data_IF_691267310929
#
_entry.id   IF_691267310929
#
_cell.length_a   1.000
_cell.length_b   1.000
_cell.length_c   1.000
_cell.angle_alpha   90.00
_cell.angle_beta   90.00
_cell.angle_gamma   90.00
#
_symmetry.space_group_name_H-M   'P 1'
#
loop_
_entity.id
_entity.type
_entity.pdbx_description
1 polymer ?
#
# COMPACT_ATOMS: atom_id res chain seq x y z
N UNK A 1 -4.69 16.12 -52.49
CA UNK A 1 -3.70 15.23 -51.82
C UNK A 1 -3.82 15.88 -50.25
N UNK A 2 -5.06 15.69 -49.37
CA UNK A 2 -5.13 16.05 -48.31
C UNK A 2 -4.35 14.86 -47.01
N UNK A 3 -3.43 15.94 -46.77
CA UNK A 3 -2.82 15.53 -45.48
C UNK A 3 -3.75 15.53 -44.53
N UNK A 4 -3.50 14.25 -43.94
CA UNK A 4 -4.25 13.63 -42.48
C UNK A 4 -3.08 14.04 -41.68
N UNK A 5 -3.11 14.99 -40.86
CA UNK A 5 -2.20 15.40 -39.51
C UNK A 5 -2.63 14.25 -38.08
N UNK A 6 -1.88 12.99 -38.32
CA UNK A 6 -2.42 12.38 -36.98
C UNK A 6 -1.71 12.77 -36.00
N UNK A 7 -2.72 13.62 -34.68
CA UNK A 7 -2.22 14.23 -33.80
C UNK A 7 -2.19 12.56 -33.17
N UNK A 8 -1.10 12.64 -32.35
CA UNK A 8 -0.50 11.56 -31.65
C UNK A 8 -0.90 12.39 -30.23
N UNK A 9 -1.75 12.06 -29.44
CA UNK A 9 -2.44 12.30 -28.08
C UNK A 9 -1.29 11.50 -27.07
N UNK A 10 0.00 12.53 -26.27
CA UNK A 10 0.37 11.86 -25.37
C UNK A 10 -0.80 11.43 -24.18
N UNK A 11 -0.93 10.04 -24.30
CA UNK A 11 -1.85 9.64 -23.25
C UNK A 11 -0.81 10.04 -22.46
N UNK A 12 -1.23 10.81 -20.81
CA UNK A 12 -0.04 10.83 -19.93
C UNK A 12 -0.64 9.43 -18.97
N UNK A 13 0.31 8.03 -19.12
CA UNK A 13 0.10 7.08 -18.18
C UNK A 13 0.36 7.65 -16.96
N UNK A 14 -0.30 7.99 -16.00
CA UNK A 14 -0.40 7.91 -14.71
C UNK A 14 -0.02 7.00 -14.10
N UNK A 15 1.45 6.85 -13.55
CA UNK A 15 2.18 5.99 -13.44
C UNK A 15 1.79 5.73 -11.99
N UNK A 16 1.09 4.54 -11.60
CA UNK A 16 0.63 3.98 -10.59
C UNK A 16 1.47 3.33 -9.42
N UNK A 17 2.00 3.55 -8.13
CA UNK A 17 2.71 2.74 -7.28
C UNK A 17 1.59 1.77 -6.86
N UNK A 18 2.25 0.28 -6.12
CA UNK A 18 1.29 -0.61 -4.96
C UNK A 18 1.99 -0.03 -3.51
N UNK A 19 1.12 -0.71 -3.07
CA UNK A 19 1.44 -0.15 -1.85
C UNK A 19 0.71 -1.31 -1.03
N UNK A 20 1.73 -1.74 -0.06
CA UNK A 20 1.31 -3.09 0.71
C UNK A 20 1.44 -2.88 2.31
N UNK A 21 0.90 -3.87 2.52
CA UNK A 21 1.25 -3.93 4.68
C UNK A 21 1.50 -5.11 4.77
N UNK A 22 2.28 -5.18 5.32
CA UNK A 22 3.25 -6.41 6.15
C UNK A 22 2.63 -7.02 7.63
N UNK A 23 2.50 -8.33 8.17
CA UNK A 23 2.40 -8.43 9.58
C UNK A 23 3.91 -8.37 10.15
N UNK A 24 4.90 -8.34 10.00
CA UNK A 24 6.44 -8.60 10.44
C UNK A 24 6.39 -8.06 11.58
N UNK A 25 6.37 -8.80 13.01
CA UNK A 25 6.07 -8.29 13.80
C UNK A 25 7.61 -7.37 14.71
N UNK A 26 8.84 -8.12 14.17
CA UNK A 26 10.17 -7.34 14.35
C UNK A 26 10.28 -5.93 13.67
N UNK A 27 9.28 -5.72 12.76
CA UNK A 27 9.16 -4.04 12.14
C UNK A 27 10.24 -3.94 10.79
N UNK A 28 10.46 -5.05 10.64
CA UNK A 28 11.58 -5.50 9.03
C UNK A 28 10.38 -4.44 7.69
N UNK A 29 11.36 -4.08 7.00
CA UNK A 29 10.24 -3.86 5.81
C UNK A 29 10.57 -4.40 4.80
N UNK A 30 9.51 -4.68 3.51
CA UNK A 30 9.46 -5.55 2.89
C UNK A 30 9.43 -6.84 2.99
N UNK A 31 9.61 -7.79 4.49
CA UNK A 31 9.48 -9.23 5.26
C UNK A 31 7.95 -9.82 5.10
N UNK A 32 7.79 -10.67 5.21
CA UNK A 32 6.79 -11.78 5.58
C UNK A 32 5.53 -11.11 4.94
N UNK A 33 3.89 -11.96 5.19
CA UNK A 33 3.28 -12.06 4.63
C UNK A 33 3.03 -10.38 4.46
N UNK A 34 2.02 -10.08 3.48
CA UNK A 34 1.37 -8.87 2.94
C UNK A 34 0.36 -9.10 2.29
N UNK A 35 -0.81 -7.85 2.51
CA UNK A 35 -1.83 -7.22 1.41
C UNK A 35 -1.29 -6.15 0.82
N UNK A 36 -2.02 -6.24 -0.62
CA UNK A 36 -1.45 -5.04 -1.18
C UNK A 36 -2.83 -4.92 -2.18
N UNK A 37 -2.22 -3.28 -2.31
CA UNK A 37 -3.03 -2.54 -3.58
C UNK A 37 -2.20 -1.92 -4.62
N UNK A 38 -2.53 -2.71 -5.30
CA UNK A 38 -2.12 -2.49 -6.90
C UNK A 38 -2.40 -1.42 -7.95
N UNK A 39 -1.42 -0.56 -8.10
CA UNK A 39 -1.62 0.52 -9.17
C UNK A 39 -2.42 1.72 -8.87
N UNK A 40 -2.33 2.31 -7.30
CA UNK A 40 -2.59 3.14 -6.67
C UNK A 40 -2.01 4.57 -7.20
N UNK A 41 -3.40 5.47 -7.24
CA UNK A 41 -3.03 6.88 -7.87
C UNK A 41 -2.47 7.46 -6.62
N UNK A 42 -2.10 8.80 -6.08
CA UNK A 42 -1.97 9.48 -5.62
C UNK A 42 -2.90 10.14 -4.79
N UNK A 43 -2.91 10.48 -3.39
CA UNK A 43 -4.26 10.74 -2.68
C UNK A 43 -5.52 9.86 -2.36
N UNK A 44 -5.01 8.87 -3.01
CA UNK A 44 -6.15 7.48 -2.88
C UNK A 44 -5.72 6.79 -1.38
N UNK A 45 -6.69 6.38 -0.64
CA UNK A 45 -6.27 5.80 0.46
C UNK A 45 -6.81 4.66 0.80
N UNK A 46 -5.44 3.67 1.13
CA UNK A 46 -5.48 2.04 1.22
C UNK A 46 -6.06 1.74 2.37
N UNK A 47 -6.71 1.07 2.88
CA UNK A 47 -7.50 0.86 3.91
C UNK A 47 -7.37 -0.89 3.95
N UNK A 48 -6.59 -2.20 4.30
CA UNK A 48 -7.04 -3.13 4.90
C UNK A 48 -8.38 -3.23 5.40
N UNK A 49 -9.17 -3.95 4.75
CA UNK A 49 -10.83 -4.40 5.07
C UNK A 49 -10.82 -5.42 5.25
N UNK A 50 -12.41 -5.80 5.78
CA UNK A 50 -12.67 -7.25 5.63
C UNK A 50 -12.13 -8.04 7.03
N UNK A 51 -11.52 -9.37 6.84
CA UNK A 51 -11.04 -10.15 6.95
C UNK A 51 -9.77 -9.52 7.97
N UNK A 52 -8.68 -8.68 7.26
CA UNK A 52 -7.71 -8.29 7.39
C UNK A 52 -7.54 -6.74 8.11
N UNK A 53 -9.33 -5.97 8.90
CA UNK A 53 -9.31 -5.08 9.35
C UNK A 53 -8.30 -5.25 10.79
N UNK A 54 -8.87 -6.09 11.68
CA UNK A 54 -8.17 -6.77 12.68
C UNK A 54 -6.82 -7.25 12.91
N UNK A 55 -6.62 -7.50 11.32
CA UNK A 55 -4.80 -7.89 11.06
C UNK A 55 -4.10 -6.62 12.25
N UNK A 56 -2.52 -7.50 12.51
CA UNK A 56 -1.26 -6.24 13.40
C UNK A 56 -0.55 -5.94 12.04
N UNK A 57 -0.91 -4.65 11.25
CA UNK A 57 0.27 -4.21 10.39
C UNK A 57 1.08 -3.27 10.45
N UNK A 58 2.66 -4.00 10.93
CA UNK A 58 3.78 -3.60 11.34
C UNK A 58 4.33 -2.95 10.72
N UNK A 59 4.19 -2.37 9.34
CA UNK A 59 5.28 -1.99 8.50
C UNK A 59 3.89 -1.86 7.09
N UNK A 60 4.39 -0.71 6.28
CA UNK A 60 3.92 -0.28 5.09
C UNK A 60 4.85 -0.56 3.97
N UNK A 61 4.99 -0.55 3.01
CA UNK A 61 5.93 -0.54 1.85
C UNK A 61 5.12 0.08 0.85
N UNK A 62 5.79 0.83 -0.20
CA UNK A 62 5.65 1.79 -1.33
C UNK A 62 6.38 1.06 -2.17
N UNK A 63 5.87 0.12 -3.56
CA UNK A 63 6.51 -0.17 -4.49
C UNK A 63 6.49 0.00 -5.83
N UNK A 64 7.61 -0.16 -6.77
CA UNK A 64 7.76 0.08 -8.04
C UNK A 64 6.83 1.95 -8.75
N UNK A 65 8.19 3.05 -7.70
CA UNK A 65 8.18 4.18 -7.47
C UNK A 65 8.94 4.29 -8.72
N UNK A 66 8.15 4.89 -9.88
CA UNK A 66 9.00 5.51 -10.76
C UNK A 66 9.93 6.28 -10.47
N UNK A 67 11.06 6.25 -11.67
CA UNK A 67 12.31 7.65 -11.95
C UNK A 67 12.58 8.62 -11.41
N UNK A 68 12.45 9.50 -10.99
CA UNK A 68 12.31 10.97 -10.99
C UNK A 68 11.31 11.45 -9.99
N UNK A 69 10.50 10.69 -9.32
CA UNK A 69 9.27 10.66 -8.45
C UNK A 69 9.77 11.40 -7.21
N UNK A 70 9.12 12.64 -7.00
CA UNK A 70 9.32 12.94 -5.53
C UNK A 70 8.16 12.83 -4.51
N UNK A 71 8.35 11.78 -3.40
CA UNK A 71 6.40 11.37 -3.25
C UNK A 71 7.45 11.23 -1.85
N UNK A 72 5.67 11.22 -0.86
CA UNK A 72 5.98 10.77 0.86
C UNK A 72 4.55 10.04 0.77
N UNK A 73 4.93 8.76 1.56
CA UNK A 73 4.40 7.65 2.11
C UNK A 73 3.80 8.57 3.26
N UNK A 74 2.39 7.95 3.73
CA UNK A 74 1.96 8.37 5.05
C UNK A 74 1.29 6.97 5.34
N UNK A 75 1.36 6.74 6.60
CA UNK A 75 0.55 5.78 7.23
C UNK A 75 -0.19 6.36 8.86
N UNK A 76 -1.26 5.43 9.03
CA UNK A 76 -2.43 6.23 9.81
C UNK A 76 -2.92 4.69 10.96
N UNK A 77 -3.03 5.16 12.02
CA UNK A 77 -3.89 4.61 12.88
C UNK A 77 -5.12 4.46 13.03
N UNK A 78 -5.90 5.20 12.35
CA UNK A 78 -7.37 4.68 11.63
C UNK A 78 -7.64 4.63 10.19
N UNK A 79 -8.87 4.20 9.76
CA UNK A 79 -9.28 3.53 8.29
C UNK A 79 -9.83 4.65 7.46
N UNK A 80 -9.24 6.09 7.81
CA UNK A 80 -9.44 7.15 6.78
C UNK A 80 -8.64 8.10 6.12
N UNK A 81 -7.05 7.93 6.88
CA UNK A 81 -6.22 8.73 5.76
C UNK A 81 -6.46 9.95 5.86
N UNK A 82 -6.90 10.93 6.82
CA UNK A 82 -7.44 12.38 7.35
C UNK A 82 -6.71 12.83 8.56
N UNK A 83 -5.77 12.06 9.31
CA UNK A 83 -5.82 12.88 10.48
C UNK A 83 -4.06 12.95 10.53
N UNK A 84 -3.73 13.26 11.71
CA UNK A 84 -2.18 13.23 11.69
C UNK A 84 -1.85 12.08 11.43
N UNK A 85 -0.57 11.25 10.34
CA UNK A 85 0.29 10.06 10.25
C UNK A 85 0.52 9.81 11.06
N UNK A 86 1.17 8.39 11.65
CA UNK A 86 1.34 8.22 12.88
C UNK A 86 2.97 7.24 12.16
N UNK A 87 2.83 7.63 10.74
CA UNK A 87 4.26 7.46 9.83
C UNK A 87 4.31 7.86 9.03
N UNK A 88 5.48 8.39 8.52
CA UNK A 88 5.87 9.12 7.32
C UNK A 88 6.95 8.63 6.67
N UNK A 89 7.46 8.51 5.22
CA UNK A 89 8.25 8.48 4.94
C UNK A 89 8.47 9.33 3.32
N UNK A 90 9.75 10.13 3.31
CA UNK A 90 10.28 10.36 2.04
C UNK A 90 10.94 10.23 0.81
N UNK A 91 10.67 9.40 -0.57
CA UNK A 91 11.89 9.33 -1.19
C UNK A 91 12.00 10.03 -2.45
N UNK A 92 12.87 10.44 -2.73
CA UNK A 92 13.24 11.12 -4.41
C UNK A 92 13.25 10.45 -5.60
N UNK A 93 12.04 8.65 -5.31
CA UNK A 93 11.89 8.52 -6.77
C UNK A 93 13.01 8.02 -7.77
N UNK A 94 13.72 7.66 -6.59
CA UNK A 94 15.64 6.68 -7.51
C UNK A 94 14.92 5.27 -7.88
N UNK A 95 13.91 5.03 -8.20
CA UNK A 95 13.37 3.73 -8.28
C UNK A 95 13.34 2.95 -7.21
N UNK A 96 13.40 3.25 -6.11
CA UNK A 96 13.75 2.23 -4.83
C UNK A 96 12.79 2.74 -4.32
N UNK A 97 12.20 1.48 -3.48
CA UNK A 97 11.03 1.42 -2.87
C UNK A 97 10.78 2.46 -1.43
N UNK A 98 10.02 2.83 -0.83
CA UNK A 98 9.78 3.28 0.34
C UNK A 98 8.96 2.38 1.53
N UNK A 99 9.78 2.89 2.55
CA UNK A 99 9.24 1.45 3.98
C UNK A 99 8.35 3.28 5.06
N UNK A 100 7.53 2.63 5.39
CA UNK A 100 6.91 3.08 6.50
C UNK A 100 7.19 1.85 7.59
N UNK A 101 8.34 2.44 8.75
CA UNK A 101 8.60 1.47 9.71
C UNK A 101 7.79 1.97 10.94
N UNK A 102 8.24 0.74 11.15
CA UNK A 102 7.12 0.54 12.63
C UNK A 102 7.50 0.99 13.56
N UNK A 103 6.36 1.56 14.29
CA UNK A 103 6.53 2.27 15.54
C UNK A 103 6.04 1.81 16.81
N UNK A 104 5.69 0.24 16.87
CA UNK A 104 4.40 -0.77 18.00
C UNK A 104 3.15 -0.41 18.30
N UNK A 105 2.84 0.36 16.88
CA UNK A 105 1.20 0.48 16.80
C UNK A 105 0.71 0.20 15.21
N UNK A 106 -0.21 -1.11 15.45
CA UNK A 106 -0.96 -1.37 13.68
C UNK A 106 -1.58 -0.19 12.72
N UNK A 107 -0.73 -0.22 11.01
CA UNK A 107 -1.07 0.52 10.61
C UNK A 107 -3.11 0.14 9.91
N UNK A 108 -3.76 1.18 9.97
CA UNK A 108 -5.02 0.92 9.64
C UNK A 108 -4.90 1.29 8.04
N UNK A 109 -4.28 2.35 7.66
CA UNK A 109 -4.29 2.63 6.29
C UNK A 109 -3.43 3.50 5.99
N UNK A 110 -3.36 3.95 4.60
CA UNK A 110 -1.95 4.51 4.19
C UNK A 110 -2.41 4.92 2.64
N UNK A 111 -1.68 6.06 2.26
CA UNK A 111 -1.37 6.70 0.82
C UNK A 111 -0.22 7.04 0.80
N UNK A 112 0.03 7.70 -0.08
CA UNK A 112 1.05 8.32 -0.72
C UNK A 112 0.46 10.14 -1.83
N UNK A 113 1.15 11.05 -1.16
CA UNK A 113 1.23 12.11 -2.12
C UNK A 113 2.55 12.60 -3.32
N UNK A 114 2.31 13.37 -4.10
CA UNK A 114 3.71 13.84 -4.43
C UNK A 114 4.29 15.02 -3.71
N UNK A 115 5.24 15.00 -3.49
CA UNK A 115 5.79 16.38 -2.61
C UNK A 115 6.10 17.55 -3.87
N UNK A 116 5.65 18.58 -4.14
CA UNK A 116 6.04 19.95 -4.42
C UNK A 116 7.12 20.71 -3.73
N UNK A 117 8.05 20.96 -4.11
CA UNK A 117 9.33 22.16 -4.17
C UNK A 117 8.50 23.32 -3.30
N UNK A 118 8.91 23.92 -2.05
CA UNK A 118 8.33 25.31 -1.51
C UNK A 118 6.89 24.77 -1.07
N UNK A 119 6.26 23.89 -0.78
CA UNK A 119 5.26 23.70 -0.09
C UNK A 119 4.99 24.18 1.59
N UNK A 120 5.31 25.37 2.19
CA UNK A 120 4.85 24.95 3.63
C UNK A 120 3.59 24.32 3.72
N UNK A 121 3.44 23.41 4.57
CA UNK A 121 2.43 22.28 5.37
C UNK A 121 1.38 23.14 5.29
N UNK A 122 0.30 23.52 4.19
CA UNK A 122 -1.17 23.80 4.42
C UNK A 122 -1.62 22.58 4.34
N UNK A 123 -2.25 22.55 5.67
CA UNK A 123 -3.31 21.28 6.01
C UNK A 123 -4.20 21.83 5.14
N UNK A 124 -4.52 21.36 4.08
CA UNK A 124 -6.03 21.59 3.09
C UNK A 124 -6.29 20.33 3.56
N UNK A 125 -7.25 20.06 4.26
CA UNK A 125 -8.27 19.21 4.26
C UNK A 125 -8.59 18.72 2.40
N UNK A 126 -8.02 18.30 2.06
CA UNK A 126 -8.29 17.28 0.38
C UNK A 126 -8.90 16.15 1.01
N UNK A 127 -10.41 16.10 1.05
CA UNK A 127 -11.25 15.38 1.14
C UNK A 127 -10.19 13.45 0.53
N UNK A 128 -10.58 12.73 1.05
CA UNK A 128 -10.04 11.55 0.36
C UNK A 128 -10.82 11.48 -0.99
N UNK A 129 -9.89 11.39 -2.11
CA UNK A 129 -10.24 10.94 -3.43
C UNK A 129 -10.10 9.51 -3.22
N UNK A 130 -11.36 9.13 -2.90
CA UNK A 130 -11.27 7.56 -3.57
C UNK A 130 -10.77 6.80 -2.66
N UNK A 131 -11.58 5.36 -1.85
CA UNK A 131 -11.17 4.44 -1.38
C UNK A 131 -10.85 3.21 -1.91
N UNK A 132 -9.82 2.15 -2.13
CA UNK A 132 -9.77 1.45 -2.68
C UNK A 132 -9.11 0.00 -1.97
N UNK A 133 -9.80 -1.09 -2.47
CA UNK A 133 -9.93 -2.47 -1.81
C UNK A 133 -8.23 -3.06 -2.36
N UNK A 134 -8.00 -4.21 -1.45
CA UNK A 134 -7.09 -4.65 -1.51
C UNK A 134 -7.23 -5.37 -2.88
N UNK A 135 -6.48 -5.98 -3.85
CA UNK A 135 -6.29 -6.55 -5.15
C UNK A 135 -4.96 -7.56 -5.17
N UNK A 136 -4.15 -7.51 -4.09
CA UNK A 136 -2.76 -8.23 -4.16
C UNK A 136 -2.48 -9.39 -2.18
N UNK A 137 -2.61 -10.52 -2.73
CA UNK A 137 -2.10 -11.37 -1.12
C UNK A 137 -0.30 -11.96 -1.60
N UNK A 138 0.53 -11.40 -1.06
CA UNK A 138 2.08 -12.21 -1.17
C UNK A 138 2.05 -13.09 0.61
N UNK A 139 2.81 -14.22 0.15
CA UNK A 139 2.72 -15.37 1.05
C UNK A 139 4.40 -15.00 1.62
N UNK A 140 4.75 -15.60 2.90
CA UNK A 140 5.97 -15.72 2.82
C UNK A 140 6.92 -16.37 2.13
N UNK A 141 6.44 -17.13 1.74
CA UNK A 141 7.28 -18.15 0.43
C UNK A 141 7.50 -17.91 -0.84
N UNK A 142 7.09 -16.40 -0.87
CA UNK A 142 7.39 -15.44 -1.94
C UNK A 142 6.25 -15.83 -3.18
N UNK A 143 5.51 -16.36 -2.92
CA UNK A 143 4.38 -16.52 -3.90
C UNK A 143 2.95 -15.07 -3.68
N UNK A 144 2.65 -15.40 -5.21
CA UNK A 144 1.48 -14.09 -4.82
C UNK A 144 0.48 -13.99 -5.62
N UNK A 145 -0.66 -13.78 -5.19
CA UNK A 145 -2.05 -14.10 -5.41
C UNK A 145 -3.10 -12.97 -6.04
N UNK A 146 -3.60 -12.86 -6.92
CA UNK A 146 -4.26 -11.64 -7.46
C UNK A 146 -5.99 -12.13 -6.64
N UNK A 147 -6.42 -11.13 -5.72
CA UNK A 147 -7.47 -11.13 -4.88
C UNK A 147 -8.65 -10.12 -5.55
N UNK A 148 -8.43 -9.55 -6.47
CA UNK A 148 -9.21 -8.76 -6.98
C UNK A 148 -10.59 -8.59 -7.06
N UNK A 149 -11.10 -10.07 -7.86
CA UNK A 149 -12.60 -10.60 -7.67
C UNK A 149 -12.68 -11.75 -6.35
N UNK A 150 -11.65 -11.46 -5.30
CA UNK A 150 -12.84 -12.14 -4.28
C UNK A 150 -13.70 -11.86 -3.51
N UNK A 151 -14.47 -12.34 -3.39
CA UNK A 151 -15.06 -11.64 -2.00
C UNK A 151 -14.20 -11.45 -0.52
N UNK A 152 -15.37 -10.54 -0.25
CA UNK A 152 -14.33 -10.35 1.73
C UNK A 152 -15.14 -11.80 2.12
N UNK A 153 -15.34 -12.66 2.08
CA UNK A 153 -15.95 -14.16 2.51
C UNK A 153 -15.06 -15.17 1.59
N UNK A 154 -14.37 -15.30 0.81
CA UNK A 154 -13.66 -15.64 0.02
C UNK A 154 -11.98 -15.63 -0.03
N UNK A 155 -11.85 -14.17 0.71
CA UNK A 155 -10.48 -14.38 1.42
C UNK A 155 -10.05 -14.55 2.70
N UNK A 156 -11.28 -15.16 3.45
CA UNK A 156 -11.56 -15.47 4.95
C UNK A 156 -10.97 -17.12 4.65
N UNK A 157 -11.23 -17.53 3.64
CA UNK A 157 -11.18 -19.58 3.42
C UNK A 157 -9.67 -19.67 2.83
N UNK A 158 -9.66 -18.41 2.39
CA UNK A 158 -7.64 -18.90 2.27
C UNK A 158 -6.88 -18.32 3.45
N UNK A 159 -7.18 -17.70 4.49
CA UNK A 159 -6.42 -17.06 5.63
C UNK A 159 -6.64 -18.62 6.59
N UNK A 160 -7.72 -19.43 6.49
CA UNK A 160 -7.87 -20.50 6.74
C UNK A 160 -6.85 -21.55 6.28
N UNK A 161 -6.72 -21.50 5.14
CA UNK A 161 -6.17 -22.74 4.51
C UNK A 161 -4.36 -22.40 4.70
N UNK A 162 -4.07 -20.94 5.24
CA UNK A 162 -2.57 -20.68 5.68
C UNK A 162 -2.37 -21.30 7.07
N UNK A 163 -3.45 -21.20 7.54
CA UNK A 163 -3.27 -21.49 9.53
C UNK A 163 -3.00 -23.50 9.62
N UNK A 164 -3.80 -23.86 8.25
CA UNK A 164 -3.71 -25.32 8.46
C UNK A 164 -2.08 -25.93 8.02
N UNK A 165 -1.27 -25.47 7.61
CA UNK A 165 0.48 -25.34 7.34
C UNK A 165 1.48 -24.98 8.16
N UNK A 166 1.19 -23.98 9.15
CA UNK A 166 1.55 -23.41 10.67
C UNK A 166 1.56 -24.26 11.67
N UNK A 167 0.58 -25.05 11.71
CA UNK A 167 0.70 -25.82 13.36
C UNK A 167 1.75 -27.25 13.06
N UNK A 168 3.32 -26.36 13.30
CA UNK A 168 4.08 -27.49 13.50
C UNK A 168 5.45 -26.31 13.77
N UNK A 169 5.74 -25.50 14.60
CA UNK A 169 6.96 -24.63 15.54
C UNK A 169 6.20 -24.69 17.16
N UNK A 170 5.94 -25.43 18.01
CA UNK A 170 6.30 -25.46 19.40
C UNK A 170 6.10 -24.26 20.01
N UNK A 171 5.47 -24.62 20.75
CA UNK A 171 5.20 -24.17 22.54
C UNK A 171 6.70 -24.56 23.37
N UNK A 172 7.43 -23.94 23.72
CA UNK A 172 8.16 -23.18 25.05
C UNK A 172 7.83 -21.70 25.54
N UNK A 173 7.48 -21.35 26.32
CA UNK A 173 6.73 -21.68 27.61
C UNK A 173 5.82 -20.76 27.92
#
# INVERSE_FOLDING_TARGET
MLYQSVILGLVATATAIDIRFYTNRNGACFEGPWIGFANVNPGVCCIPAGANANTFWATAGLHAIPKGWRIMGRGYGNSRCNELPMQYASGNGNGADLCLPHNGNSLKSAKYDFVQSGQKRDVKDEECKDRTKASELGLGDGNVYDISNMTDEDVNNLDNLSHKELVHVTLIC
#
